data_IF_657016859493
#
_entry.id   IF_657016859493
#
_cell.length_a   1.000
_cell.length_b   1.000
_cell.length_c   1.000
_cell.angle_alpha   90.00
_cell.angle_beta   90.00
_cell.angle_gamma   90.00
#
_symmetry.space_group_name_H-M   'P 1'
#
loop_
_entity.id
_entity.type
_entity.pdbx_description
1 polymer ?
#
# COMPACT_ATOMS: atom_id res chain seq x y z
N UNK A 1 -7.28 6.99 -0.95
CA UNK A 1 -7.32 6.60 -2.50
C UNK A 1 -7.39 5.44 -2.62
N UNK A 2 -8.59 5.61 -3.47
CA UNK A 2 -8.71 4.73 -3.88
C UNK A 2 -8.35 4.00 -5.45
N UNK A 3 -7.27 3.23 -5.96
CA UNK A 3 -6.52 2.93 -7.28
C UNK A 3 -7.27 2.04 -7.88
N UNK A 4 -8.02 1.73 -8.77
CA UNK A 4 -8.09 0.15 -9.31
C UNK A 4 -7.86 0.18 -11.16
N UNK A 5 -7.10 -0.79 -11.22
CA UNK A 5 -7.15 -0.55 -12.73
C UNK A 5 -6.58 -2.28 -12.80
N UNK A 6 -5.92 -2.54 -14.39
CA UNK A 6 -6.20 -3.80 -14.68
C UNK A 6 -4.86 -4.24 -13.42
N UNK A 7 -3.25 -3.63 -13.15
CA UNK A 7 -2.14 -4.24 -12.76
C UNK A 7 -2.31 -3.79 -10.88
N UNK A 8 -3.68 -3.17 -10.93
CA UNK A 8 -3.13 -3.14 -9.14
C UNK A 8 -4.63 -2.25 -8.57
N UNK A 9 -4.98 -2.86 -7.24
CA UNK A 9 -6.07 -2.50 -6.57
C UNK A 9 -5.51 -1.61 -5.27
N UNK A 10 -5.95 -0.85 -4.69
CA UNK A 10 -5.60 -0.45 -3.50
C UNK A 10 -6.62 0.52 -2.91
N UNK A 11 -7.17 0.33 -1.77
CA UNK A 11 -8.48 0.64 -1.14
C UNK A 11 -7.72 1.13 0.62
N UNK A 12 -8.66 2.20 0.90
CA UNK A 12 -8.06 2.47 2.45
C UNK A 12 -9.45 1.28 3.66
N UNK A 13 -8.72 1.26 4.38
CA UNK A 13 -9.54 0.16 5.80
C UNK A 13 -9.92 1.12 7.04
N UNK A 14 -10.60 2.38 6.23
CA UNK A 14 -11.79 3.39 6.75
C UNK A 14 -10.29 4.68 7.25
N UNK A 15 -9.86 4.50 8.68
CA UNK A 15 -9.55 5.41 9.02
C UNK A 15 -7.94 4.16 10.08
N UNK A 16 -8.40 3.24 9.60
CA UNK A 16 -7.01 1.95 9.92
C UNK A 16 -5.96 1.65 9.10
N UNK A 17 -6.13 2.31 8.37
CA UNK A 17 -4.80 1.96 7.21
C UNK A 17 -5.22 2.01 5.74
N UNK A 18 -4.28 1.10 4.67
CA UNK A 18 -4.53 0.90 3.36
C UNK A 18 -4.03 -0.10 2.90
N UNK A 19 -4.78 -1.31 2.30
CA UNK A 19 -4.75 -2.29 1.48
C UNK A 19 -4.28 -2.09 0.03
N UNK A 20 -3.24 -2.66 -0.71
CA UNK A 20 -2.80 -2.68 -1.93
C UNK A 20 -2.34 -4.28 -2.24
N UNK A 21 -2.90 -4.21 -3.35
CA UNK A 21 -3.23 -5.77 -4.16
C UNK A 21 -2.00 -5.35 -5.60
N UNK A 22 -1.08 -5.60 -5.64
CA UNK A 22 -0.23 -5.97 -7.23
C UNK A 22 -0.79 -6.99 -7.87
N UNK A 23 -1.74 -6.84 -8.82
CA UNK A 23 -2.03 -8.53 -9.93
C UNK A 23 -0.87 -8.10 -11.02
N UNK A 24 -0.11 -7.06 -11.14
CA UNK A 24 1.02 -7.81 -12.29
C UNK A 24 1.79 -8.32 -12.06
N UNK A 25 2.66 -8.45 -13.09
CA UNK A 25 4.03 -9.36 -13.08
C UNK A 25 5.00 -8.84 -12.63
N UNK A 26 4.96 -6.93 -12.53
CA UNK A 26 6.01 -6.09 -12.38
C UNK A 26 5.82 -5.56 -10.83
N UNK A 27 7.05 -4.66 -10.36
CA UNK A 27 6.88 -4.59 -9.22
C UNK A 27 6.50 -3.14 -9.58
N UNK A 28 5.65 -2.00 -8.87
CA UNK A 28 5.11 -1.07 -8.69
C UNK A 28 5.53 -0.17 -7.44
N UNK A 29 5.68 1.16 -8.00
CA UNK A 29 5.49 2.38 -6.99
C UNK A 29 4.05 3.11 -7.00
N UNK A 30 4.01 3.09 -5.28
CA UNK A 30 2.43 3.66 -5.11
C UNK A 30 2.72 4.75 -4.36
N UNK A 31 2.46 6.42 -4.59
CA UNK A 31 2.66 7.16 -3.89
C UNK A 31 1.81 7.26 -2.91
N UNK A 32 1.59 6.79 -1.51
CA UNK A 32 0.66 6.85 -0.06
C UNK A 32 0.57 8.37 0.12
N UNK A 33 -0.53 8.89 -0.14
CA UNK A 33 -0.96 10.36 0.19
C UNK A 33 -1.57 10.01 1.67
N UNK A 34 -1.20 9.45 2.56
CA UNK A 34 -1.20 9.61 3.89
C UNK A 34 -0.59 10.62 4.92
N UNK A 35 -1.48 10.99 6.00
CA UNK A 35 -0.61 11.94 6.88
C UNK A 35 0.00 11.69 7.80
N UNK A 36 -0.19 10.27 7.82
CA UNK A 36 0.68 9.57 9.08
C UNK A 36 1.20 8.56 8.63
N UNK A 37 2.48 8.28 9.74
CA UNK A 37 3.30 6.64 9.37
C UNK A 37 2.60 5.51 9.25
N UNK A 38 2.50 4.92 8.19
CA UNK A 38 2.27 3.05 7.97
C UNK A 38 2.77 2.33 8.19
N UNK A 39 2.81 0.88 8.58
CA UNK A 39 3.48 -0.11 8.95
C UNK A 39 2.65 -1.09 8.22
N UNK A 40 3.56 -2.03 7.56
CA UNK A 40 2.89 -3.27 6.86
C UNK A 40 2.70 -4.58 8.36
N UNK A 41 1.85 -5.00 7.87
CA UNK A 41 1.10 -5.94 9.10
C UNK A 41 1.89 -7.37 8.37
N UNK A 42 2.51 -7.67 7.88
CA UNK A 42 3.43 -8.53 7.27
C UNK A 42 4.39 -8.93 7.45
N UNK A 43 5.05 -7.48 7.15
CA UNK A 43 6.82 -7.25 6.72
C UNK A 43 7.37 -6.47 8.20
N UNK A 44 6.32 -5.62 8.77
CA UNK A 44 6.78 -4.47 9.60
C UNK A 44 7.83 -3.46 9.16
N UNK A 45 7.27 -3.47 7.82
CA UNK A 45 8.33 -2.27 6.82
C UNK A 45 7.53 -0.55 7.01
N UNK A 46 8.27 -0.10 7.71
CA UNK A 46 7.22 1.11 7.71
C UNK A 46 7.70 2.12 6.35
N UNK A 47 6.35 2.89 5.97
CA UNK A 47 6.26 3.71 4.74
C UNK A 47 5.81 5.31 5.84
N UNK A 48 6.84 6.03 5.57
CA UNK A 48 6.54 7.51 6.35
C UNK A 48 5.69 7.83 6.02
N UNK A 49 4.96 9.61 6.42
CA UNK A 49 3.39 10.36 5.90
C UNK A 49 4.14 10.56 4.09
N UNK A 50 3.39 10.88 3.67
CA UNK A 50 3.56 11.25 2.01
C UNK A 50 4.43 10.41 1.70
N UNK A 51 5.05 8.93 2.06
CA UNK A 51 6.41 8.21 1.05
C UNK A 51 5.35 7.66 0.63
N UNK A 52 6.21 6.62 -0.29
CA UNK A 52 5.63 5.73 -1.79
C UNK A 52 6.22 4.14 -0.96
N UNK A 53 5.18 3.42 -1.65
CA UNK A 53 5.27 1.91 -0.94
C UNK A 53 5.96 1.28 -2.59
N UNK A 54 7.05 0.64 -2.18
CA UNK A 54 7.39 -0.16 -3.62
C UNK A 54 6.32 -1.84 -3.15
N UNK A 55 5.77 -2.23 -3.92
CA UNK A 55 5.03 -3.81 -4.25
C UNK A 55 5.63 -4.58 -5.06
N UNK A 56 5.96 -5.43 -4.50
CA UNK A 56 6.36 -6.92 -5.17
C UNK A 56 5.18 -7.48 -6.35
N UNK A 57 5.52 -7.75 -7.65
CA UNK A 57 4.97 -8.74 -8.49
C UNK A 57 3.94 -9.85 -7.46
N UNK A 58 2.49 -9.81 -8.21
CA UNK A 58 1.74 -10.95 -7.84
C UNK A 58 1.21 -11.14 -6.44
N UNK A 59 1.83 -9.78 -5.58
CA UNK A 59 2.17 -9.79 -4.09
C UNK A 59 1.18 -8.91 -3.24
N UNK A 60 0.46 -8.76 -2.15
CA UNK A 60 -0.50 -8.00 -1.29
C UNK A 60 0.08 -7.18 -0.69
N UNK A 61 -0.08 -5.79 -0.24
CA UNK A 61 0.17 -5.13 1.42
C UNK A 61 -0.95 -4.83 2.37
N UNK A 62 -0.50 -4.81 3.35
CA UNK A 62 -1.47 -4.14 4.49
C UNK A 62 -1.13 -3.06 5.39
N UNK A 63 -1.47 -2.24 5.05
CA UNK A 63 -0.94 -1.27 6.21
C UNK A 63 -1.74 -0.69 7.11
N UNK A 64 -1.00 -0.60 8.30
CA UNK A 64 -1.96 0.09 9.47
C UNK A 64 -1.07 1.36 9.36
N UNK A 65 -2.15 2.41 10.34
CA UNK A 65 -1.25 3.34 11.00
C UNK A 65 -1.56 2.90 12.16
N UNK A 66 -0.41 3.09 13.10
CA UNK A 66 0.36 3.05 14.62
C UNK A 66 -1.25 3.69 15.54
#
# INVERSE_FOLDING_TARGET
MIEANEDLLAFRRGDKGVVVINKSSRSKVIALNESKTLTSIFSGAVVEAGGALHIEPMSAEVLTIA
#
